data_IF_664191017496
#
_entry.id   IF_664191017496
#
_cell.length_a   1.000
_cell.length_b   1.000
_cell.length_c   1.000
_cell.angle_alpha   90.00
_cell.angle_beta   90.00
_cell.angle_gamma   90.00
#
_symmetry.space_group_name_H-M   'P 1'
#
loop_
_entity.id
_entity.type
_entity.pdbx_description
1 polymer ?
#
# COMPACT_ATOMS: atom_id res chain seq x y z
N UNK A 1 4.60 -15.86 6.82
CA UNK A 1 3.97 -15.68 5.99
C UNK A 1 2.60 -16.11 5.89
N UNK A 2 2.01 -16.69 6.90
CA UNK A 2 0.98 -16.97 7.36
C UNK A 2 0.09 -16.02 7.69
N UNK A 3 0.79 -15.11 8.29
CA UNK A 3 -0.02 -13.94 9.16
C UNK A 3 -0.45 -12.70 7.78
N UNK A 4 0.78 -13.08 7.29
CA UNK A 4 0.90 -11.37 6.14
C UNK A 4 -0.50 -12.31 4.90
N UNK A 5 -0.77 -13.66 4.67
CA UNK A 5 -1.17 -14.19 3.81
C UNK A 5 -2.89 -14.02 4.57
N UNK A 6 -3.05 -14.13 5.51
CA UNK A 6 -4.37 -13.49 6.22
C UNK A 6 -4.69 -12.45 6.28
N UNK A 7 -3.94 -11.01 6.51
CA UNK A 7 -4.02 -9.73 5.99
C UNK A 7 -4.68 -9.72 4.23
N UNK A 8 -4.35 -10.43 3.92
CA UNK A 8 -4.44 -10.18 2.52
C UNK A 8 -6.14 -11.31 2.50
N UNK A 9 -6.22 -12.04 2.89
CA UNK A 9 -7.56 -12.31 2.86
C UNK A 9 -8.85 -11.78 3.41
N UNK A 10 -8.51 -11.02 4.46
CA UNK A 10 -9.18 -10.00 5.54
C UNK A 10 -9.64 -8.87 4.40
N UNK A 11 -8.64 -8.57 3.86
CA UNK A 11 -8.57 -7.21 2.32
C UNK A 11 -9.22 -7.51 1.18
N UNK A 12 -9.44 -9.09 0.65
CA UNK A 12 -10.22 -9.43 -0.10
C UNK A 12 -11.83 -9.23 0.24
N UNK A 13 -11.60 -10.31 1.83
CA UNK A 13 -13.05 -9.91 2.11
C UNK A 13 -13.50 -8.72 2.03
N UNK A 14 -13.05 -7.81 2.76
CA UNK A 14 -13.64 -6.19 2.91
C UNK A 14 -13.82 -5.55 1.62
N UNK A 15 -13.21 -5.80 0.30
CA UNK A 15 -12.94 -5.31 -0.67
C UNK A 15 -14.56 -5.95 -1.48
N UNK A 16 -15.16 -6.73 -1.19
CA UNK A 16 -16.49 -7.44 -1.44
C UNK A 16 -16.92 -7.34 -3.14
N UNK A 17 -17.55 -6.41 -3.25
CA UNK A 17 -18.04 -6.02 -5.17
C UNK A 17 -16.81 -5.80 -5.93
N UNK A 18 -15.49 -5.46 -5.48
CA UNK A 18 -14.38 -4.55 -6.51
C UNK A 18 -13.88 -6.10 -7.68
N UNK A 19 -14.04 -5.60 -8.65
CA UNK A 19 -13.50 -6.37 -9.95
C UNK A 19 -11.89 -7.26 -9.71
N UNK A 20 -11.03 -6.22 -9.16
CA UNK A 20 -9.90 -6.78 -9.01
C UNK A 20 -9.53 -6.87 -7.29
N UNK A 21 -9.13 -7.97 -7.10
CA UNK A 21 -8.62 -8.22 -5.76
C UNK A 21 -7.61 -8.89 -5.39
N UNK A 22 -6.04 -8.61 -4.09
CA UNK A 22 -5.56 -9.20 -4.38
C UNK A 22 -4.81 -10.52 -4.81
N UNK A 23 -4.36 -11.26 -5.39
CA UNK A 23 -3.42 -12.72 -5.19
C UNK A 23 -2.67 -12.73 -4.42
N UNK A 24 -2.94 -13.12 -3.22
CA UNK A 24 -1.62 -12.88 -2.43
C UNK A 24 -0.47 -14.08 -2.87
N UNK A 25 -0.83 -15.08 -3.40
CA UNK A 25 0.75 -15.97 -3.87
C UNK A 25 1.56 -15.33 -4.77
N UNK A 26 0.91 -14.74 -5.71
CA UNK A 26 1.56 -13.60 -6.83
C UNK A 26 2.48 -12.35 -6.30
N UNK A 27 1.84 -12.14 -5.31
CA UNK A 27 2.29 -10.71 -4.58
C UNK A 27 3.14 -11.17 -3.44
N UNK A 28 2.89 -11.81 -3.18
CA UNK A 28 4.49 -12.51 -1.71
C UNK A 28 5.88 -13.23 -2.72
N UNK A 29 5.43 -13.99 -3.99
CA UNK A 29 6.34 -14.41 -4.61
C UNK A 29 7.32 -13.25 -5.72
N UNK A 30 6.26 -11.56 -5.93
CA UNK A 30 6.66 -10.86 -6.59
C UNK A 30 7.36 -10.09 -5.45
N UNK A 31 7.30 -9.99 -4.21
CA UNK A 31 8.04 -9.45 -3.44
C UNK A 31 8.90 -10.05 -2.96
N UNK A 32 9.42 -11.59 -3.29
CA UNK A 32 10.79 -11.88 -2.99
C UNK A 32 11.85 -11.81 -4.44
N UNK A 33 10.94 -12.01 -5.39
CA UNK A 33 11.98 -11.55 -6.57
C UNK A 33 12.49 -9.66 -6.34
N UNK A 34 11.41 -8.93 -6.66
CA UNK A 34 11.79 -7.49 -6.31
C UNK A 34 12.42 -6.67 -5.40
N UNK A 35 12.54 -8.04 -4.17
CA UNK A 35 13.50 -7.43 -3.14
C UNK A 35 14.97 -7.81 -3.28
N UNK A 36 14.96 -8.69 -4.50
CA UNK A 36 16.63 -9.55 -4.59
C UNK A 36 16.77 -8.75 -6.05
N UNK A 37 15.65 -8.39 -6.84
CA UNK A 37 16.46 -7.54 -8.31
C UNK A 37 16.11 -6.48 -8.35
N UNK A 38 15.09 -5.62 -7.56
CA UNK A 38 14.78 -4.36 -8.04
C UNK A 38 15.04 -3.40 -6.80
N UNK A 39 16.38 -2.54 -6.96
CA UNK A 39 16.40 -1.85 -5.91
C UNK A 39 15.26 -0.26 -5.53
N UNK A 40 14.68 -0.24 -6.03
CA UNK A 40 13.21 0.45 -6.12
C UNK A 40 12.19 -0.16 -5.22
N UNK A 41 12.07 -0.93 -4.70
CA UNK A 41 11.06 -1.25 -4.17
C UNK A 41 11.69 -1.62 -2.37
N UNK A 42 10.10 -0.70 -1.89
CA UNK A 42 10.66 -0.57 -0.22
C UNK A 42 9.20 -1.54 0.22
N UNK A 43 9.92 -1.96 1.12
CA UNK A 43 8.83 -3.06 2.39
C UNK A 43 8.72 -2.81 3.79
N UNK A 44 7.32 -2.63 4.69
CA UNK A 44 7.72 -2.33 5.89
C UNK A 44 6.64 -3.53 6.64
N UNK A 45 6.73 -4.11 7.91
CA UNK A 45 5.99 -4.76 8.37
C UNK A 45 6.15 -4.77 9.61
N UNK A 46 4.66 -4.16 10.25
CA UNK A 46 4.28 -3.87 11.54
C UNK A 46 4.41 -5.31 12.67
N UNK A 47 5.46 -5.44 13.74
CA UNK A 47 5.30 -6.59 14.09
C UNK A 47 4.21 -6.38 15.63
N UNK A 48 3.54 -6.72 15.90
CA UNK A 48 2.35 -6.73 16.91
C UNK A 48 3.20 -7.97 18.21
N UNK A 49 3.17 -7.10 20.03
CA UNK A 49 3.25 -7.56 21.00
C UNK A 49 2.87 -9.29 21.25
N UNK A 50 2.21 -9.76 20.33
CA UNK A 50 1.67 -11.23 20.50
C UNK A 50 3.05 -12.11 19.51
N UNK A 51 3.40 -11.17 18.68
CA UNK A 51 5.08 -11.71 18.01
C UNK A 51 4.39 -12.09 16.35
N UNK A 52 3.08 -11.73 15.63
CA UNK A 52 2.52 -11.91 14.74
C UNK A 52 2.39 -10.34 13.98
N UNK A 53 3.04 -10.53 12.58
CA UNK A 53 2.79 -9.57 11.96
C UNK A 53 1.19 -8.59 11.47
N UNK A 54 0.83 -7.73 11.77
CA UNK A 54 -0.53 -7.28 11.98
C UNK A 54 -0.64 -6.47 10.88
N UNK A 55 0.74 -5.94 9.70
CA UNK A 55 0.20 -4.38 8.50
C UNK A 55 1.78 -5.32 8.06
N UNK A 56 1.34 -4.50 7.06
CA UNK A 56 2.34 -4.55 5.51
C UNK A 56 2.18 -2.90 4.76
N UNK A 57 2.70 -2.78 4.27
CA UNK A 57 3.04 -1.81 3.36
C UNK A 57 4.05 -1.88 2.47
N UNK A 58 4.02 -1.26 1.41
CA UNK A 58 4.93 -1.75 0.24
C UNK A 58 4.81 -0.45 -0.36
N UNK A 59 6.09 -0.18 -1.27
CA UNK A 59 5.97 1.01 -2.17
C UNK A 59 6.67 0.67 -3.00
N UNK A 60 6.92 1.14 -4.96
CA UNK A 60 7.87 0.84 -5.81
C UNK A 60 8.33 2.83 -6.15
N UNK A 61 9.65 2.69 -6.32
CA UNK A 61 9.84 4.07 -7.29
C UNK A 61 9.38 3.92 -8.74
N UNK A 62 8.53 4.51 -8.48
CA UNK A 62 7.77 5.09 -9.91
C UNK A 62 8.29 5.67 -11.22
N UNK A 63 9.26 5.30 -11.57
CA UNK A 63 10.63 6.52 -12.51
C UNK A 63 8.94 6.83 -13.92
N UNK A 64 8.06 7.09 -13.52
CA UNK A 64 7.09 7.52 -14.65
C UNK A 64 7.71 8.54 -15.87
N UNK A 65 8.28 8.41 -16.74
CA UNK A 65 8.37 9.19 -17.48
C UNK A 65 7.18 10.63 -18.18
N UNK A 66 6.33 10.44 -17.78
CA UNK A 66 5.31 11.52 -18.11
C UNK A 66 5.11 12.02 -17.01
N UNK A 67 5.56 12.00 -15.99
CA UNK A 67 6.06 13.41 -15.11
C UNK A 67 6.89 14.05 -14.95
N UNK A 68 8.01 13.07 -15.41
CA UNK A 68 9.70 13.63 -15.18
C UNK A 68 9.93 13.66 -13.93
N UNK A 69 9.66 13.09 -12.78
CA UNK A 69 9.66 12.72 -11.75
C UNK A 69 9.51 11.07 -11.20
N UNK A 70 10.79 10.75 -9.86
CA UNK A 70 10.68 10.06 -9.23
C UNK A 70 9.53 9.75 -8.19
N UNK A 71 8.30 8.85 -8.86
CA UNK A 71 7.26 9.02 -7.48
C UNK A 71 7.47 7.64 -5.69
N UNK A 72 7.21 8.40 -5.76
CA UNK A 72 7.16 7.01 -4.21
C UNK A 72 5.72 7.01 -4.16
N UNK A 73 5.39 5.51 -4.99
CA UNK A 73 3.84 5.16 -4.89
C UNK A 73 3.57 3.83 -4.34
N UNK A 74 2.48 3.71 -3.84
CA UNK A 74 2.08 2.78 -2.82
C UNK A 74 1.59 1.53 -3.55
N UNK A 75 2.31 0.08 -3.31
CA UNK A 75 2.00 -1.22 -4.26
C UNK A 75 0.75 -2.09 -3.16
N UNK A 76 0.89 -1.50 -1.98
CA UNK A 76 0.30 -2.69 -0.99
C UNK A 76 0.07 -1.37 0.13
N UNK A 77 -1.13 -1.60 0.92
CA UNK A 77 -1.15 -1.08 2.58
C UNK A 77 -1.75 -2.08 3.05
N UNK A 78 -2.05 -2.45 4.30
CA UNK A 78 -3.20 -3.31 4.31
C UNK A 78 -2.63 -3.61 6.60
N UNK A 79 -3.72 -3.75 7.20
CA UNK A 79 -3.71 -3.48 8.40
C UNK A 79 -4.38 -4.30 8.94
N UNK A 80 -4.28 -4.47 10.32
CA UNK A 80 -5.64 -5.49 11.15
C UNK A 80 -6.23 -4.47 12.11
N UNK A 81 -5.57 -3.30 12.29
CA UNK A 81 -5.87 -2.14 12.51
C UNK A 81 -5.29 -0.71 12.59
N UNK A 82 -6.36 0.28 13.12
CA UNK A 82 -5.93 1.94 11.99
C UNK A 82 -4.38 2.26 12.61
N UNK A 83 -3.79 2.08 13.99
CA UNK A 83 -2.68 2.49 14.65
C UNK A 83 -1.41 1.41 13.83
N UNK A 84 -1.62 0.24 13.84
CA UNK A 84 -0.70 -0.58 12.84
C UNK A 84 -0.70 0.26 11.20
N UNK A 85 -1.15 0.34 10.75
CA UNK A 85 -1.61 0.91 9.55
C UNK A 85 -1.14 2.62 9.40
N UNK A 86 -1.26 3.04 10.45
CA UNK A 86 -1.37 4.80 10.74
C UNK A 86 1.04 4.61 11.01
N UNK A 87 1.04 3.61 11.76
CA UNK A 87 2.33 3.50 11.97
C UNK A 87 2.90 3.23 10.84
N UNK A 88 2.51 2.71 10.26
CA UNK A 88 3.23 1.92 8.49
C UNK A 88 3.58 2.99 7.76
N UNK A 89 2.67 3.93 7.62
CA UNK A 89 2.18 5.20 6.41
C UNK A 89 3.58 6.31 7.38
N UNK A 90 3.41 6.53 8.23
CA UNK A 90 4.23 7.26 8.80
C UNK A 90 5.63 7.11 8.91
N UNK A 91 6.33 5.98 8.85
CA UNK A 91 7.75 5.34 8.77
C UNK A 91 7.99 5.12 7.24
N UNK A 92 7.27 5.39 6.45
CA UNK A 92 7.18 5.37 5.02
C UNK A 92 7.92 6.42 4.68
N UNK A 93 6.83 7.10 4.90
CA UNK A 93 6.92 8.66 4.49
C UNK A 93 8.09 9.44 4.73
N UNK A 94 8.92 9.32 6.21
CA UNK A 94 9.64 9.66 6.63
C UNK A 94 11.14 9.15 5.72
N UNK A 95 11.02 7.59 5.51
CA UNK A 95 11.88 7.19 4.62
C UNK A 95 11.73 7.92 3.23
N UNK A 96 10.87 7.91 2.66
CA UNK A 96 10.74 8.38 1.41
C UNK A 96 11.10 10.42 1.02
N UNK A 97 10.68 11.32 2.19
CA UNK A 97 11.70 12.02 2.29
C UNK A 97 13.05 12.27 2.87
N UNK A 98 13.53 11.25 3.44
CA UNK A 98 14.84 10.88 3.28
C UNK A 98 15.45 10.31 2.29
N UNK A 99 14.98 10.08 1.59
CA UNK A 99 15.78 9.45 0.44
C UNK A 99 15.45 10.69 -0.82
N UNK A 100 14.67 12.03 -0.12
CA UNK A 100 14.65 12.89 -1.26
C UNK A 100 13.56 12.79 -2.57
N UNK A 101 12.86 11.47 -2.02
CA UNK A 101 11.33 11.46 -3.22
C UNK A 101 10.35 13.28 -3.08
N UNK A 102 10.33 13.34 -3.65
CA UNK A 102 9.26 14.53 -3.96
C UNK A 102 7.90 14.53 -3.30
N UNK A 103 7.56 13.28 -4.29
CA UNK A 103 5.98 13.50 -4.17
C UNK A 103 5.79 11.51 -4.26
N UNK A 104 4.30 11.43 -3.22
CA UNK A 104 4.42 9.99 -3.20
C UNK A 104 2.92 10.22 -2.99
N UNK A 105 2.26 8.75 -4.25
CA UNK A 105 0.72 8.23 -4.15
C UNK A 105 0.35 7.28 -3.50
N UNK A 106 -0.98 7.74 -2.96
CA UNK A 106 -1.31 6.55 -2.32
C UNK A 106 -2.99 6.32 -2.65
N UNK A 107 -3.25 5.14 -2.70
CA UNK A 107 -4.77 4.90 -3.65
C UNK A 107 -5.41 4.24 -2.49
N UNK A 108 -6.71 4.29 -2.83
CA UNK A 108 -7.79 4.10 -2.08
C UNK A 108 -9.32 2.99 -3.20
N UNK A 109 -9.25 1.93 -2.56
CA UNK A 109 -10.50 1.21 -3.42
C UNK A 109 -11.81 1.95 -3.16
N UNK A 110 -12.34 2.64 -4.10
CA UNK A 110 -14.15 2.96 -3.81
C UNK A 110 -14.79 2.06 -2.96
N UNK A 111 -14.75 0.65 -3.36
CA UNK A 111 -15.84 -0.67 -3.02
C UNK A 111 -15.44 -0.88 -1.45
N UNK A 112 -14.19 -0.31 -1.04
CA UNK A 112 -13.52 -0.71 0.31
C UNK A 112 -15.01 0.05 1.40
N UNK A 113 -15.18 -0.54 2.44
CA UNK A 113 -16.01 -0.02 3.07
C UNK A 113 -15.42 0.59 4.17
N UNK A 114 -14.29 1.52 4.19
CA UNK A 114 -13.72 2.41 5.30
C UNK A 114 -12.62 3.40 3.76
N UNK A 115 -13.67 3.11 2.71
CA UNK A 115 -12.72 4.35 1.18
C UNK A 115 -12.60 5.63 1.70
N UNK A 116 -13.91 6.22 2.37
CA UNK A 116 -14.42 7.59 2.44
C UNK A 116 -13.51 7.73 4.05
N UNK A 117 -13.36 7.16 5.07
CA UNK A 117 -12.83 7.81 5.70
C UNK A 117 -11.08 7.54 5.78
N UNK A 118 -10.75 6.96 5.15
CA UNK A 118 -9.46 6.51 4.19
C UNK A 118 -9.23 7.70 3.50
N UNK A 119 -9.86 8.39 2.58
CA UNK A 119 -9.79 9.77 1.91
C UNK A 119 -9.68 10.54 3.06
N UNK A 120 -10.13 11.01 3.86
CA UNK A 120 -10.46 12.13 5.02
C UNK A 120 -8.93 11.77 5.59
N UNK A 121 -8.47 10.52 5.69
CA UNK A 121 -7.47 10.42 6.17
C UNK A 121 -6.35 11.39 5.99
N UNK A 122 -5.96 10.39 4.59
CA UNK A 122 -5.34 11.49 3.17
C UNK A 122 -5.48 12.39 3.12
N UNK A 123 -6.40 13.33 3.10
CA UNK A 123 -6.69 14.80 3.30
C UNK A 123 -6.36 15.60 4.11
N UNK A 124 -6.39 15.12 5.67
CA UNK A 124 -5.76 15.32 6.63
C UNK A 124 -4.35 15.46 6.71
N UNK A 125 -3.59 14.52 6.34
CA UNK A 125 -2.19 14.64 5.81
C UNK A 125 -1.81 15.23 5.30
N UNK A 126 -2.22 16.28 4.26
CA UNK A 126 -2.07 17.37 3.40
C UNK A 126 -1.80 16.49 1.61
N UNK A 127 -2.61 15.69 1.88
CA UNK A 127 -2.33 14.78 0.27
C UNK A 127 -4.36 15.21 -0.64
N UNK A 128 -3.48 15.91 -1.68
CA UNK A 128 -4.29 16.11 -2.54
C UNK A 128 -5.09 14.99 -3.80
N UNK A 129 -6.28 15.22 -3.38
CA UNK A 129 -7.22 14.11 -4.97
C UNK A 129 -6.68 14.24 -5.84
N UNK A 130 -5.83 13.34 -6.84
CA UNK A 130 -4.86 13.35 -7.90
C UNK A 130 -6.32 12.48 -9.04
N UNK A 131 -6.11 11.57 -8.79
CA UNK A 131 -6.75 10.81 -9.97
C UNK A 131 -7.63 9.97 -9.54
N UNK A 132 -8.82 8.87 -10.59
CA UNK A 132 -9.63 8.36 -10.11
C UNK A 132 -9.45 7.32 -11.26
N UNK A 133 -9.33 5.98 -11.33
CA UNK A 133 -9.01 4.98 -11.90
C UNK A 133 -10.74 3.96 -11.89
N UNK A 134 -10.75 4.06 -13.53
CA UNK A 134 -12.42 2.91 -13.70
C UNK A 134 -11.62 1.74 -14.36
N UNK A 135 -12.44 0.74 -13.56
CA UNK A 135 -11.99 -0.85 -14.35
C UNK A 135 -12.86 -1.75 -15.11
N UNK A 136 -12.80 -2.35 -16.60
CA UNK A 136 -14.03 -3.12 -16.56
C UNK A 136 -13.61 -4.43 -16.67
N UNK A 137 -14.07 -5.40 -17.04
CA UNK A 137 -13.78 -6.45 -17.54
C UNK A 137 -14.02 -6.97 -18.98
N UNK A 138 -13.07 -7.30 -19.75
CA UNK A 138 -13.48 -7.73 -21.22
C UNK A 138 -13.32 -9.03 -21.56
#
# INVERSE_FOLDING_TARGET
>A
VSDIFELFDLENEKMGHALLKHNKEYIINAFADKAILVWDFFVWANLAENGKYDGIIAFVNDKNEKFGEQIFSEYIWLSKNSRAGGKLLGTAIKFARKKEFKYIIMNTVVNHPKSDKIARFYEKMGFLRDSISYVAKL
#
